data_IF_565644856288
#
_entry.id   IF_565644856288
#
_cell.length_a   1.000
_cell.length_b   1.000
_cell.length_c   1.000
_cell.angle_alpha   90.00
_cell.angle_beta   90.00
_cell.angle_gamma   90.00
#
_symmetry.space_group_name_H-M   'P 1'
#
loop_
_entity.id
_entity.type
_entity.pdbx_description
1 polymer ?
#
# COMPACT_ATOMS: atom_id res chain seq x y z
N UNK A 1 -57.24 30.17 -16.37
CA UNK A 1 -57.53 29.67 -14.73
C UNK A 1 -56.15 28.35 -15.08
N UNK A 2 -54.94 28.83 -16.17
CA UNK A 2 -54.22 27.28 -16.50
C UNK A 2 -52.78 27.94 -16.06
N UNK A 3 -52.54 29.18 -16.67
CA UNK A 3 -51.00 29.64 -16.72
C UNK A 3 -49.89 29.45 -15.36
N UNK A 4 -50.20 30.41 -14.33
CA UNK A 4 -49.95 30.92 -12.93
C UNK A 4 -49.51 29.34 -12.26
N UNK A 5 -50.40 28.17 -12.24
CA UNK A 5 -50.26 26.78 -11.48
C UNK A 5 -48.97 25.97 -11.94
N UNK A 6 -48.58 26.14 -12.97
CA UNK A 6 -47.61 25.64 -13.75
C UNK A 6 -46.20 26.11 -13.98
N UNK A 7 -46.06 27.41 -13.62
CA UNK A 7 -44.67 28.03 -12.96
C UNK A 7 -44.20 27.80 -11.77
N UNK A 8 -45.36 27.62 -10.62
CA UNK A 8 -44.93 27.28 -8.82
C UNK A 8 -44.17 25.61 -8.97
N UNK A 9 -44.89 25.26 -9.89
CA UNK A 9 -44.66 23.46 -9.94
C UNK A 9 -43.22 23.21 -10.61
N UNK A 10 -42.77 23.88 -11.17
CA UNK A 10 -40.90 23.97 -11.81
C UNK A 10 -40.10 24.56 -10.83
N UNK A 11 -40.56 25.70 -10.21
CA UNK A 11 -39.76 26.34 -9.22
C UNK A 11 -39.71 25.71 -7.44
N UNK A 12 -40.70 25.02 -7.54
CA UNK A 12 -40.69 24.09 -6.13
C UNK A 12 -39.91 22.50 -6.95
N UNK A 13 -39.64 22.28 -8.25
CA UNK A 13 -39.36 21.22 -8.24
C UNK A 13 -37.57 21.45 -8.59
N UNK A 14 -37.07 22.54 -8.46
CA UNK A 14 -35.72 22.94 -9.01
C UNK A 14 -35.51 23.29 -7.40
N UNK A 15 -35.99 23.66 -6.67
CA UNK A 15 -35.65 24.19 -4.85
C UNK A 15 -35.63 22.38 -4.48
N UNK A 16 -36.38 21.47 -4.73
CA UNK A 16 -36.20 20.24 -4.26
C UNK A 16 -34.93 19.62 -4.70
N UNK A 17 -35.07 19.70 -5.92
CA UNK A 17 -33.50 18.90 -6.79
C UNK A 17 -32.02 20.01 -5.92
N UNK A 18 -32.32 21.17 -5.62
CA UNK A 18 -30.95 21.88 -5.42
C UNK A 18 -30.81 21.44 -3.90
N UNK A 19 -32.16 21.27 -3.14
CA UNK A 19 -31.90 20.67 -2.02
C UNK A 19 -31.17 18.94 -1.56
N UNK A 20 -31.65 18.33 -2.10
CA UNK A 20 -31.05 16.95 -2.40
C UNK A 20 -29.97 17.13 -2.99
N UNK A 21 -29.41 17.74 -3.84
CA UNK A 21 -28.15 17.78 -4.56
C UNK A 21 -27.03 18.12 -3.21
N UNK A 22 -27.28 19.37 -1.94
CA UNK A 22 -26.82 20.05 -1.13
C UNK A 22 -26.56 18.30 -0.23
N UNK A 23 -27.69 17.88 0.35
CA UNK A 23 -28.01 16.98 1.35
C UNK A 23 -26.77 16.02 1.09
N UNK A 24 -26.95 15.33 -0.67
CA UNK A 24 -25.96 14.41 -0.65
C UNK A 24 -24.59 14.45 -1.09
N UNK A 25 -24.20 16.24 -1.33
CA UNK A 25 -22.86 16.34 -1.27
C UNK A 25 -22.08 16.58 0.02
N UNK A 26 -23.35 17.13 0.89
CA UNK A 26 -22.35 16.92 3.14
C UNK A 26 -22.64 15.82 3.18
N UNK A 27 -23.13 14.79 2.95
CA UNK A 27 -23.28 13.38 3.53
C UNK A 27 -22.12 12.61 3.06
N UNK A 28 -21.57 13.17 1.45
CA UNK A 28 -20.39 12.71 0.93
C UNK A 28 -19.13 13.25 1.91
N UNK A 29 -18.75 14.60 2.33
CA UNK A 29 -17.80 15.29 2.68
C UNK A 29 -17.48 14.60 4.47
N UNK A 30 -18.47 14.59 4.76
CA UNK A 30 -18.79 14.15 5.83
C UNK A 30 -17.80 12.07 6.22
N UNK A 31 -18.48 11.51 5.53
CA UNK A 31 -17.76 10.04 5.19
C UNK A 31 -16.37 10.09 4.78
N UNK A 32 -16.15 10.72 3.75
CA UNK A 32 -14.60 11.02 2.99
C UNK A 32 -13.81 12.02 4.51
N UNK A 33 -14.32 12.48 5.14
CA UNK A 33 -13.30 13.18 6.65
C UNK A 33 -12.92 12.09 7.44
N UNK A 34 -14.23 11.94 7.84
CA UNK A 34 -14.17 10.09 8.62
C UNK A 34 -13.12 8.72 8.13
N UNK A 35 -12.81 8.75 7.04
CA UNK A 35 -12.12 8.05 6.36
C UNK A 35 -10.19 8.56 6.15
N UNK A 36 -9.97 10.14 6.13
CA UNK A 36 -8.76 10.30 6.72
C UNK A 36 -8.48 10.20 7.76
N UNK A 37 -9.42 10.71 8.65
CA UNK A 37 -9.59 10.06 10.03
C UNK A 37 -8.89 9.29 10.12
N UNK A 38 -9.33 8.31 10.26
CA UNK A 38 -9.17 6.99 10.67
C UNK A 38 -8.00 6.44 9.98
N UNK A 39 -7.73 6.82 8.75
CA UNK A 39 -6.12 6.39 7.61
C UNK A 39 -5.08 7.11 8.61
N UNK A 40 -5.37 8.55 9.41
CA UNK A 40 -3.88 8.65 10.19
C UNK A 40 -3.89 8.32 11.37
N UNK A 41 -4.76 7.86 12.02
CA UNK A 41 -4.82 6.91 13.26
C UNK A 41 -4.46 6.08 13.24
N UNK A 42 -4.80 4.90 12.21
CA UNK A 42 -4.12 3.21 11.66
C UNK A 42 -2.41 3.78 11.35
N UNK A 43 -2.51 4.92 10.54
CA UNK A 43 -0.96 5.05 10.57
C UNK A 43 -0.30 5.43 11.79
N UNK A 44 -0.76 6.38 12.37
CA UNK A 44 -0.12 6.19 14.11
C UNK A 44 0.53 5.44 14.74
N UNK A 45 -0.49 4.28 14.84
CA UNK A 45 -0.58 2.90 15.59
C UNK A 45 -0.07 2.20 14.58
N UNK A 46 0.28 2.17 13.47
CA UNK A 46 0.99 1.07 12.88
C UNK A 46 2.75 1.51 13.08
N UNK A 47 3.04 2.77 13.23
CA UNK A 47 4.55 3.64 13.39
C UNK A 47 4.69 3.52 14.43
N UNK A 48 4.38 3.66 15.88
CA UNK A 48 4.53 3.80 17.08
C UNK A 48 4.42 2.39 17.58
N UNK A 49 4.34 1.08 17.33
CA UNK A 49 3.92 -0.28 17.50
C UNK A 49 4.66 -0.86 18.60
N UNK A 50 6.09 -0.36 18.10
CA UNK A 50 7.38 -1.00 18.80
C UNK A 50 7.83 -0.12 19.54
N UNK A 51 7.59 1.06 19.88
CA UNK A 51 7.84 1.60 20.81
C UNK A 51 7.48 1.98 22.14
N UNK A 52 8.09 2.17 23.32
CA UNK A 52 7.16 2.01 24.47
C UNK A 52 6.29 2.65 24.30
N UNK A 53 5.25 1.33 25.24
CA UNK A 53 4.15 2.05 25.17
C UNK A 53 3.49 3.63 25.59
N UNK A 54 4.00 3.99 26.72
CA UNK A 54 4.32 5.66 27.44
C UNK A 54 4.54 6.40 26.40
N UNK A 55 5.28 5.95 25.34
CA UNK A 55 6.02 7.12 24.11
C UNK A 55 4.66 7.00 23.07
N UNK A 56 4.67 5.84 23.01
CA UNK A 56 2.96 5.51 22.04
C UNK A 56 2.12 6.26 22.15
N UNK A 57 1.41 6.65 22.81
CA UNK A 57 0.76 6.76 23.83
C UNK A 57 0.54 8.55 23.94
N UNK A 58 1.38 8.75 24.27
CA UNK A 58 1.75 10.20 24.21
C UNK A 58 1.67 10.80 22.54
N UNK A 59 2.43 10.39 21.56
CA UNK A 59 2.71 10.42 20.22
C UNK A 59 1.02 10.20 19.70
N UNK A 60 0.32 8.83 20.38
CA UNK A 60 -0.54 9.04 19.52
C UNK A 60 -2.02 10.21 19.95
N UNK A 61 -1.88 10.77 21.24
CA UNK A 61 -2.64 11.78 21.79
C UNK A 61 -2.27 12.81 21.27
N UNK A 62 -1.08 13.08 20.45
CA UNK A 62 -0.83 14.31 20.30
C UNK A 62 -1.34 14.22 18.20
N UNK A 63 -1.60 12.85 17.93
CA UNK A 63 -2.03 12.76 16.55
C UNK A 63 -3.69 13.15 16.70
N UNK A 64 -3.91 12.67 17.77
CA UNK A 64 -5.35 12.73 18.14
C UNK A 64 -5.90 13.98 18.13
N UNK A 65 -4.79 14.67 18.73
CA UNK A 65 -4.94 16.39 19.00
C UNK A 65 -5.40 17.16 17.94
N UNK A 66 -4.20 17.12 16.74
CA UNK A 66 -3.90 17.65 15.72
C UNK A 66 -5.20 17.66 14.84
N UNK A 67 -5.80 16.15 14.51
CA UNK A 67 -6.78 15.29 14.00
C UNK A 67 -7.85 16.71 14.54
N UNK A 68 -8.56 16.57 15.80
CA UNK A 68 -9.52 16.92 16.30
C UNK A 68 -9.08 18.88 15.76
N UNK A 69 -8.26 19.04 16.24
CA UNK A 69 -7.94 20.95 15.87
C UNK A 69 -7.97 21.05 14.23
N UNK A 70 -6.99 20.49 13.72
CA UNK A 70 -7.94 20.28 12.34
C UNK A 70 -9.49 20.68 12.03
N UNK A 71 -10.19 19.81 12.29
CA UNK A 71 -11.36 19.38 12.07
C UNK A 71 -12.00 20.84 13.05
N UNK A 72 -11.60 21.27 13.94
CA UNK A 72 -12.34 22.02 14.54
C UNK A 72 -11.92 23.87 13.62
N UNK A 73 -10.65 23.53 13.22
CA UNK A 73 -10.62 25.07 12.65
C UNK A 73 -10.56 25.32 11.18
N UNK A 74 -11.29 23.86 10.60
CA UNK A 74 -12.00 23.86 9.09
C UNK A 74 -13.76 23.58 9.25
N UNK A 75 -14.23 23.26 10.00
CA UNK A 75 -15.26 23.37 9.78
C UNK A 75 -15.99 21.71 9.06
N UNK A 76 -17.44 21.90 8.47
CA UNK A 76 -18.03 21.19 7.58
C UNK A 76 -17.32 21.13 5.93
N UNK A 77 -16.49 21.71 6.10
CA UNK A 77 -15.85 22.12 4.27
C UNK A 77 -14.96 21.15 3.79
N UNK A 78 -15.85 20.49 2.81
CA UNK A 78 -15.37 19.15 2.01
C UNK A 78 -14.28 18.98 0.85
N UNK A 79 -12.94 20.33 1.84
CA UNK A 79 -11.47 19.71 1.51
C UNK A 79 -10.60 19.49 2.47
N UNK A 80 -11.39 19.22 3.61
CA UNK A 80 -10.18 19.09 5.04
C UNK A 80 -9.40 17.66 4.90
N UNK A 81 -10.36 16.72 4.38
CA UNK A 81 -9.91 14.92 4.54
C UNK A 81 -8.78 14.96 3.24
N UNK A 82 -8.27 16.50 2.04
CA UNK A 82 -7.48 16.25 0.97
C UNK A 82 -6.47 17.06 2.23
N UNK A 83 -6.66 18.11 2.54
CA UNK A 83 -5.13 19.05 3.49
C UNK A 83 -4.79 18.16 4.67
N UNK A 84 -5.31 17.33 5.29
CA UNK A 84 -4.87 16.28 6.49
C UNK A 84 -4.01 15.19 5.61
N UNK A 85 -4.54 14.70 4.16
CA UNK A 85 -3.92 13.20 3.89
C UNK A 85 -2.53 13.90 3.36
N UNK A 86 -2.64 15.05 2.59
CA UNK A 86 -1.36 16.13 1.74
C UNK A 86 -0.92 16.16 2.78
N UNK A 87 -1.00 16.52 4.25
CA UNK A 87 0.05 17.31 5.22
C UNK A 87 0.85 15.73 6.11
N UNK A 88 -0.42 15.04 5.98
CA UNK A 88 0.13 12.93 6.77
C UNK A 88 1.20 12.55 5.52
N UNK A 89 0.66 12.57 4.55
CA UNK A 89 1.94 11.73 3.35
C UNK A 89 3.56 12.68 3.19
N UNK A 90 3.24 13.81 3.39
CA UNK A 90 4.12 15.10 3.56
C UNK A 90 5.41 15.00 4.55
N UNK A 91 4.67 14.44 5.92
CA UNK A 91 5.05 13.92 7.30
C UNK A 91 5.84 12.71 7.66
N UNK A 92 5.42 11.89 6.71
CA UNK A 92 5.96 10.12 6.57
C UNK A 92 7.41 9.75 6.73
N UNK A 93 8.30 10.98 6.22
CA UNK A 93 10.07 10.92 5.97
C UNK A 93 10.16 11.40 6.92
N UNK A 94 9.56 12.40 7.86
CA UNK A 94 9.84 13.08 9.40
C UNK A 94 9.43 12.03 10.30
N UNK A 95 8.30 11.43 10.80
CA UNK A 95 7.86 10.51 11.72
C UNK A 95 8.90 9.26 11.55
N UNK A 96 9.07 8.91 10.48
CA UNK A 96 10.23 7.90 10.09
C UNK A 96 11.83 8.07 10.87
N UNK A 97 12.04 9.23 10.12
CA UNK A 97 13.42 9.90 11.29
C UNK A 97 13.37 10.00 12.32
N UNK A 98 12.40 10.45 13.34
CA UNK A 98 12.41 10.65 14.40
C UNK A 98 12.07 9.33 15.08
N UNK A 99 11.48 7.90 14.11
CA UNK A 99 11.16 6.74 15.23
C UNK A 99 12.73 6.34 14.79
N UNK A 100 13.33 6.05 14.02
CA UNK A 100 15.11 5.94 13.72
C UNK A 100 15.91 6.45 14.98
N UNK A 101 15.61 7.88 14.78
CA UNK A 101 16.68 8.46 16.00
C UNK A 101 16.54 8.04 17.22
N UNK A 102 14.85 8.03 17.40
CA UNK A 102 14.76 7.11 19.15
C UNK A 102 15.09 6.22 19.58
N UNK A 103 14.98 5.03 18.18
CA UNK A 103 15.32 3.71 18.31
C UNK A 103 16.70 3.18 18.26
N UNK A 104 17.77 4.88 18.16
CA UNK A 104 19.39 4.61 18.20
C UNK A 104 19.01 5.11 19.85
N UNK A 105 18.53 6.04 19.78
CA UNK A 105 18.99 6.40 21.49
C UNK A 105 18.87 5.01 23.03
N UNK A 106 17.82 4.42 22.39
CA UNK A 106 17.13 3.23 23.08
C UNK A 106 18.64 2.32 23.12
N UNK A 107 19.47 2.07 21.89
CA UNK A 107 20.25 1.08 21.58
C UNK A 107 21.74 0.82 22.82
N UNK A 108 21.59 1.50 23.43
CA UNK A 108 23.03 2.00 24.65
C UNK A 108 22.65 1.02 25.57
N UNK A 109 22.00 0.49 25.74
CA UNK A 109 21.90 -1.07 27.41
C UNK A 109 21.44 -2.10 26.90
N UNK A 110 20.92 -2.65 25.83
CA UNK A 110 20.61 -4.19 25.63
C UNK A 110 21.15 -4.83 24.85
N UNK A 111 21.79 -5.64 25.49
CA UNK A 111 22.73 -6.95 24.75
C UNK A 111 21.55 -7.54 23.57
N UNK A 112 22.41 -7.93 22.41
CA UNK A 112 22.07 -8.82 21.54
C UNK A 112 20.75 -8.84 20.90
N UNK A 113 20.54 -7.96 19.48
CA UNK A 113 19.84 -8.41 18.49
C UNK A 113 19.58 -6.65 17.87
N UNK A 114 20.28 -5.61 17.71
CA UNK A 114 19.66 -4.31 17.55
C UNK A 114 20.18 -4.18 16.29
N UNK A 115 20.21 -5.69 15.36
CA UNK A 115 20.50 -5.03 13.76
C UNK A 115 19.47 -5.57 12.67
N UNK A 116 18.17 -6.15 13.04
CA UNK A 116 17.09 -6.84 12.42
C UNK A 116 16.00 -5.75 11.89
N UNK A 117 15.80 -4.59 12.76
CA UNK A 117 14.53 -3.94 12.54
C UNK A 117 14.19 -2.55 10.94
N UNK A 118 15.65 -2.46 10.88
CA UNK A 118 15.52 -1.90 9.44
C UNK A 118 15.06 -2.34 8.42
N UNK A 119 15.51 -3.59 8.00
CA UNK A 119 15.13 -4.70 7.14
C UNK A 119 13.79 -4.60 7.11
N UNK A 120 12.81 -4.96 7.91
CA UNK A 120 11.15 -5.48 7.62
C UNK A 120 10.77 -3.73 7.10
N UNK A 121 11.54 -2.32 7.52
CA UNK A 121 10.83 -1.38 7.67
C UNK A 121 11.36 -0.67 6.13
N UNK A 122 12.53 -1.24 5.62
CA UNK A 122 12.47 -0.99 3.97
C UNK A 122 12.07 -2.27 3.06
N UNK A 123 12.01 -2.92 3.48
CA UNK A 123 10.92 -3.57 2.67
C UNK A 123 9.42 -3.14 2.55
N UNK A 124 8.77 -2.78 3.67
CA UNK A 124 7.58 -1.81 3.35
C UNK A 124 7.71 -0.40 2.94
N UNK A 125 8.83 0.07 2.63
CA UNK A 125 9.19 1.12 1.66
C UNK A 125 8.91 0.72 0.08
N UNK A 126 10.01 -0.29 -0.17
CA UNK A 126 10.13 -0.60 -1.22
C UNK A 126 8.60 -1.28 -1.70
N UNK A 127 7.90 -1.93 -0.82
CA UNK A 127 6.71 -2.50 -1.36
C UNK A 127 5.79 -0.76 -2.07
N UNK A 128 5.91 0.13 -0.96
CA UNK A 128 5.21 1.23 -1.26
C UNK A 128 5.42 2.35 -2.12
N UNK A 129 6.77 2.25 -2.75
CA UNK A 129 7.54 2.59 -3.68
C UNK A 129 7.35 2.17 -4.46
N UNK A 130 6.91 0.81 -5.24
CA UNK A 130 6.72 -0.30 -5.71
C UNK A 130 5.14 -0.11 -6.10
N UNK A 131 4.25 0.09 -4.99
CA UNK A 131 2.77 0.13 -5.33
C UNK A 131 2.52 1.52 -6.35
N UNK A 132 3.16 2.28 -5.75
CA UNK A 132 3.08 4.06 -5.92
C UNK A 132 3.37 3.97 -7.76
N UNK A 133 4.54 2.93 -8.19
CA UNK A 133 4.81 3.15 -9.63
C UNK A 133 3.83 2.30 -10.27
N UNK A 134 3.43 1.47 -9.38
CA UNK A 134 2.48 0.32 -10.29
C UNK A 134 0.90 1.41 -10.65
N UNK A 135 0.71 2.42 -9.65
CA UNK A 135 -0.38 3.35 -10.02
C UNK A 135 -0.18 3.89 -10.80
N UNK A 136 1.13 4.90 -10.45
CA UNK A 136 1.32 5.81 -11.70
C UNK A 136 1.05 5.46 -13.29
N UNK A 137 1.78 3.84 -13.50
CA UNK A 137 2.18 3.52 -15.03
C UNK A 137 0.23 3.37 -15.25
N UNK A 138 -0.65 2.14 -13.97
CA UNK A 138 -1.90 2.53 -14.74
C UNK A 138 -2.40 3.45 -14.96
N UNK A 139 -2.49 4.66 -13.96
CA UNK A 139 -3.18 5.84 -14.39
C UNK A 139 -2.43 6.80 -15.71
N UNK A 140 -1.29 6.51 -15.86
CA UNK A 140 -0.65 7.08 -17.01
C UNK A 140 -0.89 6.31 -18.34
N UNK A 141 -1.14 5.17 -18.67
CA UNK A 141 -1.92 4.46 -19.75
C UNK A 141 -3.21 4.91 -19.74
N UNK A 142 -4.23 4.30 -18.39
CA UNK A 142 -5.51 5.02 -18.77
C UNK A 142 -6.23 6.34 -19.00
N UNK A 143 -5.27 7.18 -18.57
CA UNK A 143 -5.17 8.73 -19.39
C UNK A 143 -5.01 8.88 -20.68
N UNK A 144 -3.44 8.15 -21.11
CA UNK A 144 -3.71 7.70 -22.45
C UNK A 144 -4.65 7.28 -23.69
N UNK A 145 -5.29 6.27 -23.18
CA UNK A 145 -6.26 5.35 -23.76
C UNK A 145 -7.30 6.22 -23.71
N UNK A 146 -7.66 7.07 -22.82
CA UNK A 146 -8.90 7.77 -22.91
C UNK A 146 -8.60 9.21 -23.79
N UNK A 147 -7.68 9.93 -23.81
CA UNK A 147 -7.09 11.07 -24.75
C UNK A 147 -6.65 10.52 -25.92
N UNK A 148 -7.03 9.35 -26.54
CA UNK A 148 -6.35 9.01 -27.60
C UNK A 148 -5.10 8.80 -27.84
N UNK A 149 -3.95 8.87 -27.24
CA UNK A 149 -2.40 9.24 -27.29
C UNK A 149 -1.89 8.09 -27.09
N UNK A 150 -2.37 7.03 -26.50
CA UNK A 150 -2.03 5.63 -26.62
C UNK A 150 -1.44 5.68 -27.79
N UNK A 151 -0.13 4.90 -27.77
CA UNK A 151 0.54 4.33 -28.69
C UNK A 151 1.38 2.90 -28.96
N UNK A 152 1.11 2.41 -27.52
CA UNK A 152 1.86 1.50 -27.15
C UNK A 152 1.09 0.23 -27.24
N UNK A 153 1.52 -1.11 -27.26
CA UNK A 153 1.26 -2.48 -27.04
C UNK A 153 -0.12 -2.98 -26.14
N UNK A 154 -1.12 -3.35 -26.72
CA UNK A 154 -2.05 -3.68 -25.53
C UNK A 154 -1.26 -4.96 -24.20
N UNK A 155 -0.40 -5.64 -24.35
CA UNK A 155 0.55 -6.30 -23.78
C UNK A 155 0.98 -5.63 -22.67
N UNK A 156 1.39 -3.98 -22.77
CA UNK A 156 1.83 -3.33 -21.90
C UNK A 156 1.00 -2.79 -20.66
N UNK A 157 -0.73 -2.91 -21.51
CA UNK A 157 -1.29 -2.46 -20.60
C UNK A 157 -1.52 -3.50 -19.11
N UNK A 158 -1.73 -5.08 -20.27
CA UNK A 158 -1.74 -5.92 -19.22
C UNK A 158 -0.98 -6.25 -18.05
N UNK A 159 0.52 -6.00 -18.78
CA UNK A 159 1.69 -6.29 -17.60
C UNK A 159 1.45 -5.36 -16.77
N UNK A 160 0.81 -3.83 -16.49
CA UNK A 160 1.01 -2.66 -15.57
C UNK A 160 0.05 -3.11 -14.86
N UNK A 161 -1.86 -3.36 -15.22
CA UNK A 161 -2.34 -4.28 -14.51
C UNK A 161 -2.13 -5.71 -13.74
N UNK A 162 -1.32 -6.81 -14.17
CA UNK A 162 -1.41 -7.77 -13.99
C UNK A 162 -0.21 -7.69 -12.78
N UNK A 163 0.79 -6.59 -13.25
CA UNK A 163 1.81 -6.13 -11.97
C UNK A 163 1.87 -5.64 -11.26
N UNK A 164 0.65 -4.76 -11.08
CA UNK A 164 -0.22 -3.63 -9.65
C UNK A 164 -0.72 -5.13 -9.19
N UNK A 165 -1.73 -5.61 -9.71
CA UNK A 165 -2.39 -6.97 -9.33
C UNK A 165 -1.16 -7.82 -8.38
N UNK A 166 -0.15 -8.23 -8.77
CA UNK A 166 0.78 -8.96 -8.35
C UNK A 166 1.05 -7.71 -6.92
N UNK A 167 1.71 -7.35 -6.65
CA UNK A 167 2.03 -6.12 -5.72
C UNK A 167 1.44 -6.11 -4.49
N UNK A 168 0.00 -5.67 -5.16
CA UNK A 168 -1.07 -5.70 -4.38
C UNK A 168 -1.70 -6.89 -3.06
N UNK A 169 -1.57 -8.17 -3.75
CA UNK A 169 -1.49 -9.46 -3.42
C UNK A 169 -0.37 -9.64 -2.49
N UNK A 170 0.74 -9.09 -2.93
CA UNK A 170 2.31 -9.56 -2.28
C UNK A 170 2.23 -8.82 -1.09
N UNK A 171 1.45 -7.58 -1.03
CA UNK A 171 1.52 -6.45 -0.13
C UNK A 171 0.45 -7.40 0.76
N UNK A 172 -0.76 -7.57 0.76
CA UNK A 172 -1.30 -7.85 1.46
C UNK A 172 -0.53 -9.35 2.91
N UNK A 173 -0.20 -9.98 1.57
CA UNK A 173 0.35 -11.32 2.12
C UNK A 173 1.71 -10.94 3.54
N UNK A 174 2.26 -9.62 2.83
CA UNK A 174 3.49 -9.35 3.87
C UNK A 174 2.47 -8.86 5.29
N UNK A 175 1.41 -8.77 5.66
CA UNK A 175 1.07 -8.21 6.20
C UNK A 175 0.30 -9.59 7.31
N UNK A 176 0.47 -10.66 6.70
CA UNK A 176 -0.01 -11.92 7.58
C UNK A 176 1.83 -12.46 7.89
N UNK A 177 1.97 -12.98 9.30
CA UNK A 177 3.33 -13.18 9.66
C UNK A 177 3.65 -14.21 9.10
N UNK A 178 2.80 -15.03 8.90
CA UNK A 178 3.42 -16.58 8.26
C UNK A 178 3.28 -16.79 6.92
N UNK A 179 2.82 -15.88 6.37
CA UNK A 179 2.70 -15.75 4.46
C UNK A 179 3.45 -14.57 4.22
N UNK A 180 4.41 -13.91 4.79
CA UNK A 180 5.27 -12.64 4.70
C UNK A 180 6.25 -13.47 3.66
N UNK A 181 7.11 -14.42 3.91
CA UNK A 181 8.09 -14.99 2.54
C UNK A 181 7.04 -15.34 1.18
N UNK A 182 5.51 -16.06 0.97
CA UNK A 182 5.30 -15.96 0.72
C UNK A 182 4.95 -14.89 -0.32
N UNK A 183 4.09 -13.69 0.78
CA UNK A 183 4.27 -12.03 -0.21
C UNK A 183 5.04 -11.81 -0.47
N UNK A 184 6.54 -11.64 -0.20
CA UNK A 184 7.52 -11.02 -0.76
C UNK A 184 8.20 -11.83 -1.93
N UNK A 185 7.46 -13.23 -2.34
CA UNK A 185 7.84 -14.04 -3.79
C UNK A 185 6.80 -13.28 -4.81
N UNK A 186 5.85 -12.59 -4.47
CA UNK A 186 4.54 -12.35 -4.94
C UNK A 186 5.29 -10.59 -5.30
N UNK A 187 5.86 -10.12 -4.39
CA UNK A 187 6.77 -8.64 -4.33
C UNK A 187 7.86 -8.81 -5.64
N UNK A 188 8.39 -9.85 -5.60
CA UNK A 188 9.35 -10.34 -6.29
C UNK A 188 8.76 -10.11 -7.77
N UNK A 189 7.73 -10.96 -8.00
CA UNK A 189 7.59 -11.30 -9.41
C UNK A 189 6.69 -9.92 -10.32
N UNK A 190 6.26 -9.15 -9.09
CA UNK A 190 5.48 -7.67 -9.51
C UNK A 190 6.56 -6.45 -10.05
N UNK A 191 7.89 -6.80 -8.76
CA UNK A 191 8.82 -5.70 -9.37
C UNK A 191 9.44 -6.45 -10.62
N UNK A 192 9.72 -7.38 -11.07
CA UNK A 192 9.99 -7.65 -11.95
C UNK A 192 9.50 -7.18 -13.19
N UNK A 193 7.81 -7.06 -13.34
CA UNK A 193 6.91 -6.75 -14.01
C UNK A 193 6.87 -5.86 -14.30
N UNK A 194 6.52 -4.63 -13.24
CA UNK A 194 6.35 -3.15 -12.99
C UNK A 194 7.31 -2.20 -13.36
N UNK A 195 9.04 -2.95 -12.99
CA UNK A 195 9.96 -1.89 -13.57
C UNK A 195 10.53 -2.48 -14.72
N UNK A 196 10.63 -3.74 -15.37
CA UNK A 196 10.72 -3.89 -16.50
C UNK A 196 10.08 -3.47 -17.74
N UNK A 197 8.31 -3.96 -17.74
CA UNK A 197 7.47 -3.22 -18.47
C UNK A 197 7.18 -1.92 -18.14
N UNK A 198 6.62 -1.59 -16.59
CA UNK A 198 6.10 -0.29 -16.98
C UNK A 198 6.88 0.73 -17.34
N UNK A 199 8.42 0.87 -17.54
CA UNK A 199 9.43 1.40 -18.06
C UNK A 199 8.58 1.42 -19.22
N UNK A 200 9.06 0.69 -19.97
CA UNK A 200 8.19 0.38 -21.41
C UNK A 200 7.00 1.36 -21.91
N UNK A 201 6.09 1.14 -20.85
CA UNK A 201 4.79 1.52 -20.92
C UNK A 201 4.76 3.22 -20.60
N UNK A 202 5.85 3.60 -19.74
CA UNK A 202 5.82 5.28 -19.62
C UNK A 202 6.79 5.98 -20.63
N UNK A 203 7.60 5.33 -21.41
CA UNK A 203 8.30 5.83 -22.64
C UNK A 203 7.19 5.45 -23.70
N UNK A 204 6.10 4.95 -23.99
CA UNK A 204 5.00 4.86 -25.04
C UNK A 204 4.02 6.01 -24.78
N UNK A 205 4.57 6.60 -23.42
CA UNK A 205 2.97 7.28 -23.05
C UNK A 205 3.90 9.11 -22.63
N UNK A 206 5.32 8.86 -23.26
CA UNK A 206 5.79 10.22 -22.64
C UNK A 206 6.67 10.86 -23.69
N UNK A 207 6.31 11.91 -24.45
CA UNK A 207 7.67 12.27 -25.43
C UNK A 207 9.01 12.84 -25.01
N UNK A 208 9.16 12.97 -23.60
CA UNK A 208 10.15 13.44 -23.11
C UNK A 208 10.84 12.35 -22.70
N UNK A 209 10.38 11.40 -22.16
CA UNK A 209 10.91 9.75 -21.56
C UNK A 209 11.67 9.22 -22.71
N UNK A 210 10.81 9.18 -23.68
CA UNK A 210 11.12 8.67 -25.24
C UNK A 210 12.38 9.60 -25.52
N UNK A 211 12.26 10.41 -26.23
CA UNK A 211 13.72 10.99 -26.49
C UNK A 211 14.86 11.17 -26.18
N UNK A 212 14.73 10.72 -24.34
CA UNK A 212 15.97 10.43 -23.34
C UNK A 212 16.19 8.98 -23.50
N UNK A 213 15.46 8.14 -23.65
CA UNK A 213 15.49 6.76 -24.08
C UNK A 213 16.49 6.45 -25.41
N UNK A 214 15.89 7.10 -26.19
CA UNK A 214 16.51 7.22 -27.85
C UNK A 214 17.70 7.83 -27.69
N UNK A 215 18.04 8.76 -26.99
CA UNK A 215 19.45 9.90 -26.52
C UNK A 215 20.85 8.52 -26.28
N UNK A 216 20.21 8.14 -25.11
CA UNK A 216 21.19 7.20 -24.18
C UNK A 216 20.71 5.69 -24.40
N UNK A 217 20.19 4.56 -25.31
CA UNK A 217 19.59 3.78 -25.58
C UNK A 217 20.13 2.85 -24.96
N UNK A 218 21.32 2.52 -25.03
CA UNK A 218 22.43 1.60 -24.27
C UNK A 218 22.64 1.65 -22.55
N UNK A 219 22.34 2.19 -22.21
CA UNK A 219 22.81 2.84 -20.85
C UNK A 219 21.26 3.07 -20.37
N UNK A 220 20.16 3.37 -20.55
CA UNK A 220 19.07 3.63 -20.37
C UNK A 220 18.19 2.25 -20.00
N UNK A 221 18.91 1.20 -21.60
CA UNK A 221 18.32 -0.08 -21.15
C UNK A 221 18.98 -1.06 -20.24
N UNK A 222 20.21 -0.49 -19.85
CA UNK A 222 21.43 -1.29 -18.92
C UNK A 222 20.53 -1.13 -16.98
N UNK A 223 20.46 0.63 -17.10
CA UNK A 223 19.63 1.17 -15.73
C UNK A 223 18.92 0.33 -15.83
N UNK A 224 17.72 -0.20 -16.96
CA UNK A 224 16.55 -0.47 -16.23
C UNK A 224 16.35 -2.13 -15.68
N UNK A 225 17.14 -2.83 -16.76
CA UNK A 225 17.82 -4.16 -16.46
C UNK A 225 18.30 -4.28 -14.56
N UNK A 226 19.21 -3.73 -14.61
CA UNK A 226 20.16 -3.72 -13.45
C UNK A 226 18.92 -3.54 -12.31
N UNK A 227 17.89 -2.68 -12.25
CA UNK A 227 17.01 -1.74 -11.34
C UNK A 227 15.88 -2.97 -11.59
N UNK A 228 15.76 -3.58 -12.30
CA UNK A 228 14.63 -4.92 -12.29
C UNK A 228 15.28 -5.88 -11.52
N UNK A 229 16.63 -6.14 -11.77
CA UNK A 229 17.23 -6.94 -11.42
C UNK A 229 17.19 -7.13 -9.54
N UNK A 230 17.86 -6.05 -9.46
CA UNK A 230 18.00 -5.23 -7.79
C UNK A 230 16.66 -5.31 -7.46
N UNK A 231 15.71 -5.17 -7.66
CA UNK A 231 14.24 -5.23 -6.88
C UNK A 231 14.08 -7.10 -6.71
N UNK A 232 14.21 -7.52 -7.81
CA UNK A 232 13.96 -9.09 -7.57
C UNK A 232 14.60 -9.37 -6.36
N UNK A 233 15.87 -9.58 -6.73
CA UNK A 233 16.66 -9.72 -5.44
C UNK A 233 16.83 -9.11 -4.34
N UNK A 234 16.27 -8.31 -4.12
CA UNK A 234 15.88 -7.64 -3.05
C UNK A 234 14.47 -8.59 -1.90
N UNK A 235 13.33 -8.44 -3.04
CA UNK A 235 11.80 -9.19 -2.42
C UNK A 235 12.78 -10.77 -2.23
N UNK A 236 13.55 -11.73 -2.84
CA UNK A 236 13.82 -13.15 -2.52
C UNK A 236 14.33 -12.58 -1.62
N UNK A 237 15.43 -11.83 -1.14
CA UNK A 237 16.20 -12.06 0.16
C UNK A 237 15.52 -11.54 1.24
N UNK A 238 14.34 -10.94 1.08
CA UNK A 238 13.15 -10.70 2.27
C UNK A 238 12.40 -11.66 2.10
N UNK A 239 12.44 -12.74 1.02
CA UNK A 239 11.62 -14.06 1.21
C UNK A 239 11.82 -15.17 2.15
N UNK A 240 13.84 -15.25 1.73
CA UNK A 240 14.67 -15.82 2.51
C UNK A 240 14.57 -15.62 3.96
N UNK A 241 14.74 -14.63 4.42
CA UNK A 241 14.52 -13.65 5.55
C UNK A 241 13.09 -14.13 6.73
N UNK A 242 12.23 -13.83 5.83
CA UNK A 242 11.36 -14.29 6.36
C UNK A 242 10.68 -15.69 6.44
N UNK A 243 11.47 -16.68 5.94
CA UNK A 243 11.34 -17.94 5.64
C UNK A 243 10.89 -18.98 7.29
N UNK A 244 10.25 -19.16 7.30
CA UNK A 244 9.87 -20.18 8.91
C UNK A 244 11.32 -20.93 9.45
N UNK A 245 11.08 -20.85 10.48
CA UNK A 245 12.50 -21.88 10.58
C UNK A 245 12.30 -23.35 10.51
N UNK A 246 13.10 -24.52 9.47
CA UNK A 246 12.64 -26.04 9.21
C UNK A 246 12.22 -26.52 10.55
N UNK A 247 12.52 -26.09 11.51
CA UNK A 247 12.10 -26.40 13.14
C UNK A 247 10.42 -25.89 13.43
N UNK A 248 9.53 -25.26 13.10
CA UNK A 248 8.67 -24.77 13.17
C UNK A 248 7.88 -25.41 12.57
N UNK A 249 8.13 -25.79 11.23
CA UNK A 249 7.46 -26.51 9.52
C UNK A 249 7.57 -27.96 10.24
N UNK A 250 8.83 -28.27 10.86
CA UNK A 250 8.30 -29.61 11.21
C UNK A 250 7.84 -30.25 12.43
N UNK A 251 7.53 -29.19 13.51
CA UNK A 251 6.69 -29.50 14.73
C UNK A 251 5.29 -28.64 14.26
N UNK A 252 4.69 -28.04 13.21
CA UNK A 252 3.48 -28.41 12.82
C UNK A 252 3.20 -29.88 11.80
N UNK A 253 3.94 -30.73 11.55
CA UNK A 253 3.51 -31.49 11.35
C UNK A 253 2.42 -32.67 12.23
N UNK A 254 1.53 -32.80 11.95
CA UNK A 254 0.80 -33.44 12.89
C UNK A 254 1.66 -34.83 13.31
N UNK A 255 1.63 -35.08 14.43
CA UNK A 255 2.23 -36.49 14.66
C UNK A 255 1.18 -37.69 13.58
N UNK A 256 1.58 -38.21 13.12
CA UNK A 256 0.70 -39.10 12.13
C UNK A 256 1.06 -40.78 13.00
N UNK A 257 -0.24 -41.22 13.55
CA UNK A 257 -0.76 -41.75 14.76
C UNK A 257 -0.27 -43.28 14.27
N UNK A 258 0.79 -43.52 14.14
CA UNK A 258 1.84 -44.70 13.78
C UNK A 258 1.14 -45.71 15.25
N UNK A 259 0.17 -46.02 15.25
CA UNK A 259 -0.12 -47.14 16.17
C UNK A 259 -0.47 -47.81 14.41
N UNK A 260 0.28 -48.54 14.11
CA UNK A 260 0.12 -49.91 13.36
C UNK A 260 -0.43 -50.27 14.63
N UNK A 261 -2.13 -51.36 14.30
CA UNK A 261 -2.45 -51.97 15.51
C UNK A 261 -1.61 -52.94 15.58
N UNK A 262 -1.11 -53.32 17.21
CA UNK A 262 -0.49 -54.50 17.85
C UNK A 262 -1.40 -55.30 17.05
N UNK A 263 -1.38 -56.11 16.25
CA UNK A 263 -2.02 -57.39 16.15
C UNK A 263 -1.34 -58.29 17.01
N UNK A 264 -1.89 -58.51 18.09
CA UNK A 264 -1.52 -59.64 19.31
C UNK A 264 -1.85 -61.21 17.87
N UNK A 265 -0.58 -62.13 18.14
CA UNK A 265 -0.56 -63.24 17.20
C UNK A 265 -1.63 -64.19 17.39
N UNK A 266 -2.75 -63.56 18.41
CA UNK A 266 -3.99 -64.30 18.28
C UNK A 266 -5.10 -64.12 17.71
N UNK A 267 -4.93 -62.93 16.84
CA UNK A 267 -6.04 -62.64 15.76
C UNK A 267 -7.39 -62.58 16.34
N UNK A 268 -7.81 -61.51 17.75
CA UNK A 268 -9.00 -61.09 18.60
C UNK A 268 -9.00 -59.48 17.90
N UNK A 269 -9.95 -59.44 17.47
CA UNK A 269 -10.16 -57.44 17.01
C UNK A 269 -11.01 -57.35 18.40
N UNK A 270 -11.25 -56.06 19.28
CA UNK A 270 -11.62 -55.72 20.06
C UNK A 270 -11.97 -53.54 19.42
#
# INVERSE_FOLDING_TARGET
MTAERIDGALEGRELATSAHSRDRAMHGGDRAVHRSDRAVLAWGRWYTRDLPDDLAADRLAELESDVFEERTAAGDAAGVGRSIVGRAIRGVPADLAWRVARLRGVSLTAPKGTFPLALPALAHVATAMLLAWGVLIVVRVGAGMLDGSWAGAWDLVAAGVVGLGLALIGSALTIVPEARWLGALWLAVASYVLLRFGMYTLIATSTTLSAFYSSALVEAILINRVLSAAGVLFFVSMAAWWLPSAKALWAARPERPHRSPIIDPEGTIA
#
